data_IF_546545789205
#
_entry.id   IF_546545789205
#
_cell.length_a   1.000
_cell.length_b   1.000
_cell.length_c   1.000
_cell.angle_alpha   90.00
_cell.angle_beta   90.00
_cell.angle_gamma   90.00
#
_symmetry.space_group_name_H-M   'P 1'
#
loop_
_entity.id
_entity.type
_entity.pdbx_description
1 polymer ?
#
# COMPACT_ATOMS: atom_id res chain seq x y z
N UNK A 1 13.27 11.04 9.25
CA UNK A 1 13.16 9.21 9.75
C UNK A 1 11.95 8.64 9.18
N UNK A 2 12.45 7.33 8.38
CA UNK A 2 11.48 6.79 7.51
C UNK A 2 10.83 5.76 8.53
N UNK A 3 9.62 6.00 9.50
CA UNK A 3 9.43 5.30 10.52
C UNK A 3 9.04 3.70 10.54
N UNK A 4 9.06 3.27 8.85
CA UNK A 4 8.97 1.73 8.61
C UNK A 4 9.85 1.39 8.01
N UNK A 5 10.79 2.01 7.48
CA UNK A 5 12.24 1.38 6.73
C UNK A 5 12.42 0.12 7.26
N UNK A 6 12.67 -0.70 6.54
CA UNK A 6 12.65 -2.11 6.78
C UNK A 6 11.63 -3.15 7.22
N UNK A 7 10.37 -2.61 7.28
CA UNK A 7 9.63 -3.67 7.71
C UNK A 7 8.52 -3.63 6.77
N UNK A 8 8.09 -4.82 6.94
CA UNK A 8 7.14 -5.29 5.65
C UNK A 8 5.44 -5.57 6.22
N UNK A 9 4.13 -5.03 6.35
CA UNK A 9 3.13 -4.89 6.18
C UNK A 9 2.24 -5.66 5.47
N UNK A 10 0.99 -5.89 6.53
CA UNK A 10 0.08 -6.80 5.58
C UNK A 10 -1.51 -5.86 5.79
N UNK A 11 -1.92 -5.21 4.70
CA UNK A 11 -3.17 -5.03 5.34
C UNK A 11 -4.66 -5.08 4.35
N UNK A 12 -5.69 -5.82 4.94
CA UNK A 12 -6.91 -6.28 5.08
C UNK A 12 -7.71 -5.35 4.40
N UNK A 13 -8.67 -4.85 3.79
CA UNK A 13 -9.26 -3.81 3.55
C UNK A 13 -8.80 -2.43 2.76
N UNK A 14 -7.82 -2.67 1.92
CA UNK A 14 -6.94 -1.65 1.37
C UNK A 14 -7.50 -0.72 0.42
N UNK A 15 -8.57 -0.99 -0.13
CA UNK A 15 -8.68 -0.59 -1.43
C UNK A 15 -9.16 0.58 -1.23
N UNK A 16 -9.74 1.25 -0.06
CA UNK A 16 -10.65 2.44 0.13
C UNK A 16 -10.63 3.15 1.78
N UNK A 17 -11.03 4.10 2.28
CA UNK A 17 -11.24 4.40 3.35
C UNK A 17 -9.72 4.50 4.46
N UNK A 18 -9.70 4.11 5.56
CA UNK A 18 -8.47 3.85 6.51
C UNK A 18 -7.72 3.16 5.84
N UNK A 19 -7.97 1.78 5.44
CA UNK A 19 -6.86 1.18 4.92
C UNK A 19 -6.48 1.59 3.14
N UNK A 20 -6.74 1.89 2.52
CA UNK A 20 -5.83 2.77 1.77
C UNK A 20 -5.06 3.83 2.11
N UNK A 21 -5.72 4.56 2.99
CA UNK A 21 -4.63 5.55 3.59
C UNK A 21 -3.70 5.37 4.00
N UNK A 22 -3.82 4.11 4.72
CA UNK A 22 -2.52 3.22 5.79
C UNK A 22 -1.34 2.52 4.73
N UNK A 23 -2.24 2.26 3.34
CA UNK A 23 -1.21 1.32 2.56
C UNK A 23 -0.32 2.62 1.84
N UNK A 24 -0.98 3.40 1.71
CA UNK A 24 -0.17 5.03 1.20
C UNK A 24 1.07 5.60 1.99
N UNK A 25 0.16 5.41 2.98
CA UNK A 25 1.40 5.94 4.35
C UNK A 25 2.41 5.18 4.61
N UNK A 26 2.14 4.06 4.64
CA UNK A 26 3.17 2.66 4.98
C UNK A 26 4.49 2.53 4.12
N UNK A 27 4.10 2.79 2.74
CA UNK A 27 4.63 2.38 1.91
C UNK A 27 5.75 3.63 1.37
N UNK A 28 4.80 5.42 1.77
CA UNK A 28 5.60 6.40 1.91
C UNK A 28 7.00 6.31 3.40
N UNK A 29 6.66 5.71 4.51
CA UNK A 29 7.12 5.57 5.47
C UNK A 29 8.74 4.47 5.69
N UNK A 30 8.27 3.98 4.16
CA UNK A 30 9.88 2.80 4.02
C UNK A 30 9.51 1.63 3.84
N UNK A 31 8.05 0.98 4.53
CA UNK A 31 7.31 0.11 4.53
C UNK A 31 7.10 -0.76 3.30
N UNK A 32 7.72 -2.12 3.25
CA UNK A 32 6.79 -2.76 2.13
C UNK A 32 5.65 -3.36 2.24
N UNK A 33 4.91 -3.31 1.53
CA UNK A 33 3.12 -3.21 1.83
C UNK A 33 2.41 -4.35 0.84
N UNK A 34 1.94 -5.19 1.27
CA UNK A 34 1.42 -6.04 0.54
C UNK A 34 -0.52 -6.22 1.68
N UNK A 35 -1.15 -5.93 0.73
CA UNK A 35 -2.78 -5.42 0.80
C UNK A 35 -3.47 -6.20 -0.12
N UNK A 36 -4.49 -6.05 0.19
CA UNK A 36 -6.00 -7.30 -0.44
C UNK A 36 -7.06 -6.20 0.29
N UNK A 37 -8.46 -6.53 -0.37
CA UNK A 37 -9.36 -6.13 -0.50
C UNK A 37 -10.55 -7.24 -1.29
N UNK A 38 -12.06 -6.94 -1.11
CA UNK A 38 -12.52 -7.64 -1.91
C UNK A 38 -13.18 -7.07 -3.32
N UNK A 39 -12.53 -5.67 -2.88
CA UNK A 39 -12.92 -4.70 -3.94
C UNK A 39 -11.75 -4.56 -5.03
N UNK A 40 -11.24 -5.48 -5.92
CA UNK A 40 -9.85 -6.12 -6.69
C UNK A 40 -9.88 -4.71 -7.62
N UNK A 41 -10.43 -4.20 -8.42
CA UNK A 41 -10.37 -3.09 -9.31
C UNK A 41 -10.07 -1.68 -8.85
N UNK A 42 -10.80 -1.62 -7.08
CA UNK A 42 -10.33 -0.39 -6.58
C UNK A 42 -8.61 -0.88 -5.75
N UNK A 43 -8.30 -1.96 -5.27
CA UNK A 43 -7.76 -2.68 -4.78
C UNK A 43 -6.25 -1.87 -5.64
N UNK A 44 -6.11 -2.88 -7.06
CA UNK A 44 -5.54 -2.21 -8.13
C UNK A 44 -5.20 -1.03 -8.55
N UNK A 45 -6.00 -0.48 -8.37
CA UNK A 45 -5.82 1.55 -8.50
C UNK A 45 -4.81 1.88 -7.96
N UNK A 46 -5.23 1.11 -6.44
CA UNK A 46 -4.79 1.83 -5.41
C UNK A 46 -3.32 1.46 -5.33
N UNK A 47 -2.64 0.21 -6.04
CA UNK A 47 -1.20 -0.32 -6.10
C UNK A 47 -1.12 0.77 -7.36
N UNK A 48 -1.46 0.76 -8.54
CA UNK A 48 -1.19 1.23 -9.50
C UNK A 48 -0.71 3.25 -9.58
N UNK A 49 -1.75 3.64 -8.44
CA UNK A 49 -1.55 4.78 -8.04
C UNK A 49 0.00 5.25 -7.39
N UNK A 50 -0.43 3.94 -6.15
CA UNK A 50 1.27 3.80 -5.58
C UNK A 50 2.76 3.93 -6.17
N UNK A 51 2.58 2.67 -7.39
CA UNK A 51 3.65 2.49 -8.45
C UNK A 51 3.63 4.01 -8.98
N UNK A 52 2.73 4.78 -9.93
CA UNK A 52 2.71 5.73 -10.72
C UNK A 52 3.95 7.11 -9.35
N UNK A 53 3.23 7.17 -8.27
CA UNK A 53 4.41 7.92 -7.61
C UNK A 53 5.41 8.19 -6.88
N UNK A 54 6.59 7.09 -7.65
CA UNK A 54 7.34 6.22 -6.64
C UNK A 54 7.63 5.36 -5.97
N UNK A 55 6.88 4.80 -5.19
CA UNK A 55 6.83 3.84 -4.52
C UNK A 55 6.95 2.26 -4.96
N UNK A 56 7.46 2.28 -6.23
CA UNK A 56 6.92 1.16 -7.08
C UNK A 56 7.55 -0.57 -6.96
N UNK A 57 8.65 -0.12 -5.40
CA UNK A 57 9.21 -1.72 -5.22
C UNK A 57 8.79 -1.70 -4.10
N UNK A 58 7.84 -1.19 -3.02
CA UNK A 58 7.68 -1.17 -2.08
C UNK A 58 6.26 -1.76 -1.82
N UNK A 59 5.34 -1.91 -3.12
CA UNK A 59 3.92 -1.79 -2.71
C UNK A 59 3.41 -3.26 -3.74
N UNK A 60 2.15 -3.53 -3.42
CA UNK A 60 1.60 -5.21 -4.02
C UNK A 60 0.42 -5.08 -3.67
N UNK A 61 -0.30 -5.34 -4.74
CA UNK A 61 -1.97 -5.97 -4.54
C UNK A 61 -1.93 -7.31 -4.15
N UNK A 62 -2.53 -8.23 -3.91
CA UNK A 62 -2.70 -9.40 -3.03
C UNK A 62 -4.33 -10.25 -3.74
#
# INVERSE_FOLDING_TARGET
MDRLAGKVALISGGARGQGATETRLFVREGATVVFGDVLDDDGKKIEAAIRASGGRDHVRYA
#
